data_IF_492691674520
#
_entry.id   IF_492691674520
#
_cell.length_a   1.000
_cell.length_b   1.000
_cell.length_c   1.000
_cell.angle_alpha   90.00
_cell.angle_beta   90.00
_cell.angle_gamma   90.00
#
_symmetry.space_group_name_H-M   'P 1'
#
loop_
_entity.id
_entity.type
_entity.pdbx_description
1 polymer ?
#
# COMPACT_ATOMS: atom_id res chain seq x y z
N UNK A 1 18.53 -4.66 11.02
CA UNK A 1 18.13 -5.75 9.72
C UNK A 1 16.71 -5.47 9.23
N UNK A 2 15.99 -5.72 7.92
CA UNK A 2 15.45 -5.16 7.65
C UNK A 2 14.23 -5.90 7.68
N UNK A 3 12.77 -5.57 7.62
CA UNK A 3 11.88 -5.81 8.30
C UNK A 3 11.69 -7.36 7.60
N UNK A 4 11.50 -7.71 6.94
CA UNK A 4 11.60 -8.57 5.61
C UNK A 4 13.02 -9.79 6.16
N UNK A 5 13.83 -9.46 6.63
CA UNK A 5 14.86 -10.21 7.57
C UNK A 5 14.48 -10.37 8.65
N UNK A 6 13.88 -10.10 9.68
CA UNK A 6 12.98 -10.35 10.50
C UNK A 6 12.25 -11.50 10.63
N UNK A 7 10.99 -11.54 9.30
CA UNK A 7 10.25 -12.24 9.43
C UNK A 7 10.91 -13.55 8.50
N UNK A 8 11.63 -13.47 8.01
CA UNK A 8 12.33 -14.46 7.55
C UNK A 8 13.05 -15.39 8.69
N UNK A 9 13.98 -14.84 9.58
CA UNK A 9 14.57 -15.41 10.64
C UNK A 9 13.27 -15.94 11.64
N UNK A 10 12.41 -14.79 12.01
CA UNK A 10 11.14 -15.85 12.61
C UNK A 10 10.38 -17.67 11.61
N UNK A 11 10.18 -17.24 10.98
CA UNK A 11 10.04 -18.11 9.72
C UNK A 11 11.17 -19.41 9.90
N UNK A 12 12.48 -18.89 9.38
CA UNK A 12 12.94 -19.80 9.98
C UNK A 12 13.19 -21.46 11.57
N UNK A 13 13.08 -20.52 12.03
CA UNK A 13 13.18 -21.13 13.37
C UNK A 13 12.28 -22.08 13.82
N UNK A 14 10.57 -21.53 12.92
CA UNK A 14 9.80 -22.92 13.62
C UNK A 14 10.02 -24.20 12.36
N UNK A 15 10.32 -25.48 13.34
CA UNK A 15 10.58 -26.73 12.45
C UNK A 15 9.38 -27.60 12.73
N UNK A 16 8.81 -27.81 11.33
CA UNK A 16 7.25 -28.86 12.00
C UNK A 16 7.52 -30.21 12.40
N UNK A 17 6.91 -30.59 13.75
CA UNK A 17 6.38 -31.73 14.02
C UNK A 17 6.40 -33.32 13.52
N UNK A 18 5.35 -32.66 12.50
CA UNK A 18 4.73 -33.91 11.83
C UNK A 18 5.76 -34.13 10.59
N UNK A 19 5.79 -35.35 10.31
CA UNK A 19 6.82 -35.92 9.31
C UNK A 19 6.32 -35.69 7.94
N UNK A 20 5.03 -35.36 7.51
CA UNK A 20 4.34 -35.33 6.17
C UNK A 20 4.80 -33.54 6.12
N UNK A 21 4.49 -32.49 7.40
CA UNK A 21 5.11 -31.39 7.19
C UNK A 21 6.32 -31.29 6.68
N UNK A 22 7.44 -32.39 7.40
CA UNK A 22 8.97 -32.03 7.35
C UNK A 22 8.95 -32.38 5.63
N UNK A 23 8.65 -33.10 5.14
CA UNK A 23 8.82 -33.53 3.95
C UNK A 23 7.93 -32.86 2.61
N UNK A 24 7.05 -32.12 2.99
CA UNK A 24 6.23 -30.83 2.66
C UNK A 24 7.63 -29.84 2.53
N UNK A 25 8.11 -29.76 3.33
CA UNK A 25 9.26 -28.27 3.61
C UNK A 25 10.35 -28.50 3.02
N UNK A 26 11.03 -29.65 2.90
CA UNK A 26 12.00 -30.73 2.27
C UNK A 26 11.63 -30.31 0.69
N UNK A 27 10.52 -30.90 0.31
CA UNK A 27 10.30 -30.45 -1.02
C UNK A 27 10.54 -29.21 -1.46
N UNK A 28 9.88 -27.58 -1.24
CA UNK A 28 10.22 -26.54 -0.91
C UNK A 28 11.84 -26.41 -1.28
N UNK A 29 12.14 -26.13 0.02
CA UNK A 29 13.64 -25.86 0.12
C UNK A 29 14.91 -26.70 -1.03
N UNK A 30 14.56 -27.96 -1.30
CA UNK A 30 15.61 -28.47 -1.59
C UNK A 30 15.30 -28.11 -3.54
N UNK A 31 14.17 -27.90 -3.75
CA UNK A 31 13.78 -27.39 -5.20
C UNK A 31 14.36 -25.64 -5.48
N UNK A 32 14.33 -25.36 -4.08
CA UNK A 32 14.38 -23.45 -4.36
C UNK A 32 16.27 -23.46 -4.14
N UNK A 33 16.49 -24.33 -3.83
CA UNK A 33 18.20 -24.15 -3.05
C UNK A 33 18.81 -25.06 -3.35
N UNK A 34 18.45 -26.30 -3.60
CA UNK A 34 19.07 -27.73 -3.45
C UNK A 34 19.76 -27.93 -5.32
N UNK A 35 20.59 -28.19 -5.54
CA UNK A 35 21.51 -28.57 -6.82
C UNK A 35 21.64 -30.06 -6.53
N UNK A 36 20.84 -31.29 -7.29
CA UNK A 36 21.55 -32.59 -7.41
C UNK A 36 22.26 -32.79 -8.55
N UNK A 37 23.20 -33.46 -8.55
CA UNK A 37 24.30 -33.60 -9.41
C UNK A 37 24.60 -35.31 -9.37
N UNK A 38 24.77 -35.92 -10.62
CA UNK A 38 25.31 -37.14 -10.61
C UNK A 38 26.45 -37.20 -11.26
N UNK A 39 28.02 -37.74 -10.15
CA UNK A 39 28.51 -37.63 -10.69
C UNK A 39 28.91 -38.57 -11.70
N UNK A 40 30.02 -38.63 -12.55
CA UNK A 40 30.68 -40.17 -13.04
C UNK A 40 30.41 -41.71 -12.97
N UNK A 41 30.53 -41.71 -11.76
CA UNK A 41 30.27 -42.48 -10.59
C UNK A 41 29.29 -43.43 -10.92
N UNK A 42 28.39 -42.61 -11.11
CA UNK A 42 26.77 -42.53 -11.03
C UNK A 42 25.92 -41.72 -9.64
N UNK A 43 27.26 -41.90 -8.93
CA UNK A 43 26.62 -41.50 -7.16
C UNK A 43 25.69 -39.84 -7.23
N UNK A 44 25.04 -39.71 -6.94
CA UNK A 44 24.02 -38.51 -6.43
C UNK A 44 24.78 -37.57 -5.41
N UNK A 45 25.16 -36.09 -5.53
CA UNK A 45 25.62 -35.60 -4.82
C UNK A 45 24.26 -34.52 -4.55
N UNK A 46 24.10 -33.79 -3.29
CA UNK A 46 23.00 -32.74 -2.77
C UNK A 46 24.22 -31.33 -2.82
N UNK A 47 24.08 -30.64 -3.26
CA UNK A 47 24.93 -29.13 -3.39
C UNK A 47 23.51 -27.90 -2.63
N UNK A 48 23.72 -27.26 -1.64
CA UNK A 48 22.85 -26.15 -1.27
C UNK A 48 23.53 -25.11 -1.35
N UNK A 49 22.44 -23.68 -1.81
CA UNK A 49 23.01 -22.40 -1.88
C UNK A 49 22.88 -21.40 -0.64
N UNK A 50 24.02 -21.24 -0.09
CA UNK A 50 24.39 -21.07 1.01
C UNK A 50 24.07 -18.77 0.84
N UNK A 51 23.79 -18.37 0.20
CA UNK A 51 23.29 -17.29 0.22
C UNK A 51 22.35 -16.45 0.96
N UNK A 52 21.42 -17.66 1.25
CA UNK A 52 20.42 -17.30 2.14
C UNK A 52 20.47 -19.03 3.36
N UNK A 53 20.96 -18.01 4.34
CA UNK A 53 21.67 -18.84 5.74
C UNK A 53 20.81 -19.49 6.44
N UNK A 54 19.69 -18.86 6.77
CA UNK A 54 18.59 -19.30 7.32
C UNK A 54 17.84 -20.20 6.69
N UNK A 55 17.58 -19.85 5.64
CA UNK A 55 16.86 -21.05 4.79
C UNK A 55 17.64 -22.92 4.74
N UNK A 56 19.02 -22.34 3.79
CA UNK A 56 20.10 -23.66 4.38
C UNK A 56 20.25 -24.03 5.84
N UNK A 57 20.19 -23.36 6.86
CA UNK A 57 20.14 -23.73 8.38
C UNK A 57 19.14 -24.32 8.45
N UNK A 58 17.91 -24.21 7.96
CA UNK A 58 16.39 -24.82 8.32
C UNK A 58 16.43 -25.96 7.64
N UNK A 59 16.56 -26.08 5.98
CA UNK A 59 16.86 -27.30 5.23
C UNK A 59 17.64 -28.19 6.01
N UNK A 60 19.29 -27.78 6.25
CA UNK A 60 19.93 -29.05 7.34
C UNK A 60 19.47 -29.81 8.17
N UNK A 61 18.79 -28.93 8.95
CA UNK A 61 17.91 -29.52 10.28
C UNK A 61 17.09 -30.50 10.39
N UNK A 62 16.13 -30.23 8.84
CA UNK A 62 15.08 -30.89 8.54
C UNK A 62 15.08 -32.03 7.61
N UNK A 63 16.71 -32.03 7.04
CA UNK A 63 16.73 -33.15 6.44
C UNK A 63 17.50 -34.28 7.46
N UNK A 64 18.51 -33.58 8.82
CA UNK A 64 18.89 -34.68 9.58
C UNK A 64 17.43 -35.07 10.45
N UNK A 65 16.76 -34.75 10.62
CA UNK A 65 15.41 -34.97 11.32
C UNK A 65 14.24 -36.00 10.34
N UNK A 66 14.55 -36.08 8.93
CA UNK A 66 13.70 -37.03 8.23
C UNK A 66 14.52 -37.66 7.61
N UNK A 67 15.47 -38.31 7.71
CA UNK A 67 16.69 -39.08 6.68
C UNK A 67 17.52 -40.10 8.42
N UNK A 68 17.19 -39.35 9.45
CA UNK A 68 17.85 -39.89 10.62
C UNK A 68 19.63 -39.82 9.77
N UNK A 69 19.93 -39.21 9.14
CA UNK A 69 21.45 -39.15 8.87
C UNK A 69 21.76 -37.96 10.24
N UNK A 70 23.27 -39.22 10.99
CA UNK A 70 23.54 -38.86 12.04
C UNK A 70 24.94 -37.14 11.96
N UNK A 71 25.14 -37.49 11.12
CA UNK A 71 26.63 -37.03 10.60
C UNK A 71 26.46 -36.07 8.80
N UNK A 72 26.34 -34.65 8.91
CA UNK A 72 26.58 -34.09 7.57
C UNK A 72 27.44 -32.83 7.80
N UNK A 73 28.62 -33.11 6.78
CA UNK A 73 29.45 -32.58 7.57
C UNK A 73 29.24 -31.71 6.25
N UNK A 74 29.13 -30.15 5.83
CA UNK A 74 29.15 -28.91 5.46
C UNK A 74 30.49 -28.42 5.07
N UNK A 75 30.81 -28.56 3.61
CA UNK A 75 31.89 -27.65 3.45
C UNK A 75 31.88 -27.01 2.49
N UNK A 76 32.64 -26.05 1.92
CA UNK A 76 32.61 -25.14 1.17
C UNK A 76 33.13 -26.08 -0.86
N UNK A 77 32.26 -25.82 -1.37
CA UNK A 77 32.16 -26.89 -2.84
C UNK A 77 33.65 -26.31 -3.07
N UNK A 78 34.25 -27.68 -3.77
CA UNK A 78 35.61 -27.26 -4.16
C UNK A 78 35.47 -27.33 -5.40
N UNK A 79 34.51 -26.39 -5.76
CA UNK A 79 34.46 -26.39 -7.27
C UNK A 79 35.36 -25.18 -7.88
N UNK A 80 36.10 -25.09 -9.16
CA UNK A 80 36.85 -24.41 -9.77
C UNK A 80 36.15 -23.64 -11.02
N UNK A 81 35.46 -22.89 -10.49
CA UNK A 81 34.95 -21.42 -11.76
C UNK A 81 34.17 -20.37 -10.44
N UNK A 82 34.40 -19.22 -11.31
CA UNK A 82 33.96 -17.58 -11.08
C UNK A 82 32.60 -18.50 -10.42
N UNK A 83 31.69 -19.35 -10.46
CA UNK A 83 30.13 -19.26 -9.77
C UNK A 83 29.71 -20.02 -8.09
N UNK A 84 31.06 -19.85 -7.68
CA UNK A 84 31.35 -21.03 -6.80
C UNK A 84 30.98 -20.09 -5.36
N UNK A 85 30.70 -19.27 -5.26
CA UNK A 85 30.28 -18.33 -4.40
C UNK A 85 28.88 -18.51 -3.48
N UNK A 86 28.39 -19.19 -2.98
CA UNK A 86 27.23 -19.51 -2.11
C UNK A 86 26.78 -20.80 -1.89
N UNK A 87 27.50 -21.54 -2.19
CA UNK A 87 26.89 -23.18 -2.60
C UNK A 87 28.14 -24.29 -1.17
N UNK A 88 27.39 -25.08 -0.48
CA UNK A 88 27.93 -25.80 -0.01
C UNK A 88 27.31 -27.00 -0.06
N UNK A 89 28.77 -28.24 -0.68
CA UNK A 89 27.93 -29.56 -0.56
C UNK A 89 27.65 -30.18 0.65
N UNK A 90 26.26 -31.02 0.80
CA UNK A 90 26.02 -31.58 1.71
C UNK A 90 27.43 -33.51 1.34
N UNK A 91 27.58 -33.42 2.22
CA UNK A 91 28.08 -34.80 2.58
C UNK A 91 27.01 -35.89 2.98
N UNK A 92 26.39 -36.46 1.93
CA UNK A 92 25.39 -37.43 2.24
C UNK A 92 26.06 -38.55 1.23
N UNK A 93 25.26 -39.74 1.54
CA UNK A 93 25.89 -40.98 1.35
C UNK A 93 24.56 -41.19 -0.01
N UNK A 94 25.52 -40.94 -1.55
CA UNK A 94 24.46 -41.52 -2.84
C UNK A 94 23.28 -42.24 -2.56
N UNK A 95 23.17 -43.04 -1.44
CA UNK A 95 21.77 -43.88 -1.25
C UNK A 95 20.84 -42.88 -0.43
N UNK A 96 21.56 -41.69 0.47
CA UNK A 96 20.83 -41.10 1.44
C UNK A 96 20.19 -40.08 0.55
N UNK A 97 21.21 -39.64 -0.40
CA UNK A 97 20.85 -38.32 -1.31
C UNK A 97 19.31 -39.11 -2.36
N UNK A 98 19.69 -40.47 -3.06
CA UNK A 98 18.33 -40.77 -3.80
C UNK A 98 17.23 -41.11 -2.89
N UNK A 99 17.37 -41.52 -1.77
CA UNK A 99 16.10 -42.20 -0.52
C UNK A 99 15.52 -40.50 -0.52
N UNK A 100 16.35 -39.74 -0.18
CA UNK A 100 15.66 -38.10 -0.11
C UNK A 100 14.72 -37.54 -1.38
N UNK A 101 15.35 -37.84 -2.65
CA UNK A 101 15.20 -37.32 -3.83
C UNK A 101 14.01 -38.05 -3.85
N UNK A 102 13.62 -39.62 -3.55
CA UNK A 102 12.35 -40.29 -3.60
C UNK A 102 11.18 -39.64 -2.51
N UNK A 103 11.55 -39.32 -1.45
CA UNK A 103 10.29 -39.54 -0.20
C UNK A 103 9.96 -37.63 -1.00
N UNK A 104 10.43 -36.48 -1.85
CA UNK A 104 10.03 -35.26 -1.81
C UNK A 104 9.59 -35.64 -3.19
N UNK A 105 9.65 -36.51 -3.66
CA UNK A 105 9.04 -36.34 -5.15
C UNK A 105 9.73 -36.00 -6.00
N UNK A 106 10.82 -35.91 -6.23
CA UNK A 106 12.02 -35.56 -7.02
C UNK A 106 12.61 -36.52 -8.00
N UNK A 107 12.28 -37.49 -7.55
CA UNK A 107 12.63 -38.42 -8.56
C UNK A 107 11.66 -39.85 -8.96
N UNK A 108 11.72 -40.56 -9.85
CA UNK A 108 11.12 -41.24 -10.02
C UNK A 108 11.41 -42.82 -9.11
N UNK A 109 10.53 -44.08 -9.85
CA UNK A 109 11.28 -44.90 -8.75
C UNK A 109 12.52 -45.53 -9.37
N UNK A 110 12.94 -45.14 -10.95
CA UNK A 110 14.04 -45.72 -11.43
C UNK A 110 15.13 -44.38 -11.26
N UNK A 111 15.21 -43.47 -10.78
CA UNK A 111 16.06 -42.81 -9.84
C UNK A 111 16.07 -41.68 -10.87
N UNK A 112 15.06 -41.07 -12.24
CA UNK A 112 15.51 -40.24 -12.86
C UNK A 112 14.83 -39.26 -12.05
N UNK A 113 15.37 -37.54 -12.48
CA UNK A 113 15.19 -36.40 -11.30
C UNK A 113 13.79 -35.73 -12.90
N UNK A 114 13.01 -35.62 -11.62
CA UNK A 114 11.25 -35.31 -12.36
C UNK A 114 11.25 -33.65 -12.38
N UNK A 115 10.98 -32.81 -13.07
CA UNK A 115 10.37 -31.91 -13.31
C UNK A 115 11.76 -30.35 -12.78
N UNK A 116 12.64 -30.51 -12.81
CA UNK A 116 13.63 -29.67 -12.05
C UNK A 116 13.54 -28.55 -12.37
N UNK A 117 13.10 -28.19 -14.04
CA UNK A 117 12.49 -26.77 -14.42
C UNK A 117 11.23 -26.41 -14.22
N UNK A 118 10.44 -26.88 -13.57
CA UNK A 118 9.40 -26.16 -12.81
C UNK A 118 9.19 -25.73 -11.98
N UNK A 119 10.16 -26.47 -10.61
CA UNK A 119 10.19 -25.94 -9.62
C UNK A 119 9.07 -25.77 -8.95
N UNK A 120 7.60 -26.18 -9.69
CA UNK A 120 6.73 -27.42 -8.59
C UNK A 120 6.73 -28.09 -7.49
N UNK A 121 6.25 -28.41 -6.32
CA UNK A 121 6.41 -29.59 -5.68
C UNK A 121 5.20 -30.85 -5.95
N UNK A 122 5.28 -32.01 -5.62
CA UNK A 122 3.90 -32.81 -5.88
C UNK A 122 2.86 -32.62 -5.68
N UNK A 123 1.32 -32.46 -6.14
CA UNK A 123 0.32 -32.07 -5.31
C UNK A 123 0.20 -33.31 -4.47
N UNK A 124 0.76 -34.43 -4.52
CA UNK A 124 0.36 -35.43 -3.38
C UNK A 124 0.72 -34.92 -1.95
N UNK A 125 2.08 -34.17 -2.01
CA UNK A 125 2.37 -33.73 -0.82
C UNK A 125 2.15 -32.72 -0.53
N UNK A 126 1.08 -31.93 -0.72
CA UNK A 126 0.37 -30.55 -0.65
C UNK A 126 -1.45 -31.15 -0.29
N UNK A 127 -1.29 -32.25 -0.26
CA UNK A 127 -3.26 -32.95 0.40
C UNK A 127 -3.44 -31.74 0.89
N UNK A 128 -2.65 -31.42 2.47
CA UNK A 128 -2.90 -31.39 3.51
C UNK A 128 -2.92 -29.80 4.09
N UNK A 129 -3.96 -29.23 4.32
CA UNK A 129 -3.64 -28.12 4.63
C UNK A 129 -2.51 -27.22 5.95
N UNK A 130 -1.93 -28.13 6.41
CA UNK A 130 -0.67 -27.90 7.42
C UNK A 130 0.32 -27.53 6.27
N UNK A 131 0.57 -28.73 5.28
CA UNK A 131 1.54 -28.82 4.38
C UNK A 131 1.69 -27.69 3.02
N UNK A 132 0.44 -27.39 2.65
CA UNK A 132 0.07 -26.08 1.85
C UNK A 132 0.90 -24.80 2.53
N UNK A 133 0.80 -24.43 4.29
CA UNK A 133 0.91 -23.69 5.13
C UNK A 133 2.47 -23.57 5.33
N UNK A 134 3.32 -24.95 5.10
CA UNK A 134 4.69 -25.09 5.11
C UNK A 134 5.06 -24.95 3.86
N UNK A 135 4.55 -25.20 3.00
CA UNK A 135 4.78 -24.77 1.41
C UNK A 135 5.26 -23.40 1.47
N UNK A 136 4.01 -22.64 2.03
CA UNK A 136 3.73 -20.94 1.67
C UNK A 136 4.84 -20.29 2.51
N UNK A 137 5.76 -20.98 3.84
CA UNK A 137 6.64 -20.43 4.36
C UNK A 137 7.78 -20.58 4.02
N UNK A 138 7.83 -21.68 3.72
CA UNK A 138 9.25 -22.35 2.77
C UNK A 138 9.81 -21.70 1.63
N UNK A 139 8.50 -21.31 0.98
CA UNK A 139 8.84 -20.55 -0.52
C UNK A 139 9.38 -19.03 -0.13
N UNK A 140 7.96 -18.67 1.09
CA UNK A 140 8.84 -17.40 1.42
C UNK A 140 10.37 -16.84 2.31
N UNK A 141 10.89 -18.13 2.52
CA UNK A 141 12.08 -17.99 3.11
C UNK A 141 12.97 -18.21 1.96
N UNK A 142 12.59 -18.67 0.92
CA UNK A 142 13.51 -18.84 0.04
C UNK A 142 13.67 -17.85 -1.11
N UNK A 143 12.30 -17.12 -1.35
CA UNK A 143 12.10 -16.03 -2.59
C UNK A 143 11.20 -15.52 -2.50
N UNK A 144 10.92 -15.04 -1.13
CA UNK A 144 9.44 -14.04 -0.50
C UNK A 144 10.10 -12.42 -0.09
N UNK A 145 9.64 -11.84 0.04
CA UNK A 145 9.99 -10.25 0.73
C UNK A 145 8.85 -9.87 0.77
N UNK A 146 9.11 -9.20 2.28
CA UNK A 146 7.86 -8.03 2.77
C UNK A 146 8.18 -6.62 2.39
N UNK A 147 7.39 -5.42 2.26
CA UNK A 147 8.21 -4.07 2.73
C UNK A 147 7.85 -3.79 4.12
N UNK A 148 8.82 -2.73 4.19
CA UNK A 148 8.56 -2.17 5.63
C UNK A 148 7.15 -1.46 5.73
N UNK A 149 6.11 -2.53 6.78
CA UNK A 149 5.27 -1.53 7.04
C UNK A 149 4.59 0.00 7.47
N UNK A 150 6.09 0.89 7.99
CA UNK A 150 5.86 2.34 8.06
C UNK A 150 5.88 2.90 6.70
N UNK A 151 6.24 2.08 5.45
CA UNK A 151 6.20 2.71 4.45
C UNK A 151 5.04 2.41 3.71
N UNK A 152 4.87 1.26 2.76
CA UNK A 152 3.72 0.48 2.45
C UNK A 152 3.51 -0.71 2.58
N UNK A 153 2.37 -1.38 2.37
CA UNK A 153 1.88 -2.93 2.50
C UNK A 153 1.95 -3.39 0.99
N UNK A 154 3.50 -3.94 0.81
CA UNK A 154 3.34 -5.18 -0.50
C UNK A 154 4.53 -6.41 0.28
N UNK A 155 3.79 -7.45 -0.19
CA UNK A 155 4.06 -8.62 0.16
C UNK A 155 4.34 -9.89 -1.01
N UNK A 156 5.44 -10.43 -1.51
CA UNK A 156 5.71 -10.78 -2.83
C UNK A 156 6.61 -12.13 -2.66
N UNK A 157 6.28 -12.96 -3.95
CA UNK A 157 7.34 -14.13 -4.23
C UNK A 157 8.37 -14.25 -5.34
N UNK A 158 9.41 -14.11 -5.59
CA UNK A 158 9.83 -14.08 -6.91
C UNK A 158 9.74 -15.62 -7.47
N UNK A 159 9.01 -15.94 -8.17
CA UNK A 159 9.14 -17.76 -8.87
C UNK A 159 9.99 -17.78 -9.78
N UNK A 160 10.54 -18.51 -9.61
CA UNK A 160 11.86 -18.94 -11.60
C UNK A 160 10.96 -19.02 -12.41
N UNK A 161 9.84 -20.23 -11.99
CA UNK A 161 9.05 -20.39 -13.32
C UNK A 161 7.78 -20.05 -13.03
N UNK A 162 6.87 -20.11 -14.10
CA UNK A 162 5.27 -19.65 -13.83
C UNK A 162 4.68 -20.90 -13.27
N UNK A 163 4.94 -22.58 -13.42
CA UNK A 163 4.69 -23.37 -13.27
C UNK A 163 4.41 -23.45 -11.21
N UNK A 164 5.68 -22.97 -10.97
CA UNK A 164 5.79 -22.33 -9.67
C UNK A 164 4.79 -21.32 -9.14
N UNK A 165 4.67 -20.11 -9.92
CA UNK A 165 3.66 -19.29 -9.62
C UNK A 165 2.44 -19.63 -9.76
N UNK A 166 1.76 -20.25 -10.92
CA UNK A 166 0.63 -20.63 -11.14
C UNK A 166 0.61 -21.35 -9.63
N UNK A 167 0.83 -22.48 -9.07
CA UNK A 167 1.05 -23.55 -7.92
C UNK A 167 0.66 -22.30 -6.74
N UNK A 168 1.56 -21.76 -6.71
CA UNK A 168 1.57 -20.61 -5.54
C UNK A 168 -0.12 -19.88 -5.51
N UNK A 169 -0.02 -18.93 -6.60
CA UNK A 169 -1.70 -19.00 -6.48
C UNK A 169 -2.43 -19.75 -6.04
N UNK A 170 -2.92 -21.01 -6.35
CA UNK A 170 -3.68 -22.04 -6.35
C UNK A 170 -3.59 -22.23 -5.01
N UNK A 171 -2.55 -22.28 -4.14
CA UNK A 171 -2.30 -22.73 -2.90
C UNK A 171 -2.40 -21.24 -2.10
N UNK A 172 -2.24 -19.97 -2.48
CA UNK A 172 -2.72 -18.82 -1.71
C UNK A 172 -4.71 -18.84 -1.55
N UNK A 173 -5.22 -19.08 -3.14
CA UNK A 173 -6.57 -19.00 -3.04
C UNK A 173 -7.07 -20.27 -2.43
N UNK A 174 -6.60 -21.32 -1.68
CA UNK A 174 -7.15 -22.12 -1.22
C UNK A 174 -7.35 -22.00 0.57
N UNK A 175 -6.48 -20.67 1.04
CA UNK A 175 -6.56 -20.08 1.98
C UNK A 175 -7.35 -18.69 2.03
N UNK A 176 -8.38 -18.20 0.83
CA UNK A 176 -8.92 -17.35 0.71
C UNK A 176 -8.02 -15.98 0.07
N UNK A 177 -6.79 -16.17 -0.16
CA UNK A 177 -5.86 -14.93 -0.51
C UNK A 177 -5.69 -14.99 -2.20
N UNK A 178 -6.15 -14.14 -2.79
CA UNK A 178 -6.35 -13.60 -4.33
C UNK A 178 -5.01 -12.59 -4.58
N UNK A 179 -3.55 -13.10 -5.23
CA UNK A 179 -2.45 -12.52 -5.47
C UNK A 179 -2.87 -12.24 -6.89
N UNK A 180 -1.86 -10.99 -6.95
CA UNK A 180 -1.68 -10.72 -8.63
C UNK A 180 -0.46 -11.17 -8.85
N UNK A 181 -0.05 -11.11 -10.17
CA UNK A 181 1.19 -11.90 -10.89
C UNK A 181 1.27 -10.79 -12.00
N UNK A 182 2.53 -10.62 -12.14
CA UNK A 182 3.60 -9.40 -12.83
C UNK A 182 4.78 -10.45 -13.65
N UNK A 183 5.10 -10.00 -14.24
CA UNK A 183 6.72 -11.42 -15.08
C UNK A 183 7.08 -9.39 -14.82
N UNK A 184 8.80 -9.69 -14.24
CA UNK A 184 9.81 -8.78 -14.08
C UNK A 184 11.12 -9.56 -14.30
N UNK A 185 11.81 -8.93 -15.62
CA UNK A 185 12.53 -9.55 -16.51
C UNK A 185 12.89 -11.15 -16.46
N UNK A 186 13.01 -11.98 -15.65
CA UNK A 186 13.15 -13.39 -15.80
C UNK A 186 11.85 -13.87 -15.00
N UNK A 187 11.51 -13.66 -13.89
CA UNK A 187 10.85 -13.66 -12.74
C UNK A 187 9.25 -13.86 -12.73
N UNK A 188 8.25 -14.68 -12.65
CA UNK A 188 7.27 -14.43 -12.20
C UNK A 188 6.81 -14.07 -10.57
N UNK A 189 6.49 -12.51 -10.26
CA UNK A 189 6.28 -12.08 -9.31
C UNK A 189 4.81 -12.43 -8.87
N UNK A 190 4.35 -13.31 -8.02
CA UNK A 190 3.10 -13.16 -7.29
C UNK A 190 2.94 -12.12 -6.53
N UNK A 191 2.02 -11.56 -6.05
CA UNK A 191 2.12 -10.35 -5.04
C UNK A 191 0.67 -10.05 -4.19
N UNK A 192 0.82 -9.45 -3.42
CA UNK A 192 -0.24 -8.91 -2.43
C UNK A 192 0.00 -7.59 -2.06
N UNK A 193 -1.10 -6.63 -2.14
CA UNK A 193 -1.34 -5.27 -1.22
C UNK A 193 -2.48 -4.80 -0.28
N UNK A 194 -3.28 -5.89 -0.39
CA UNK A 194 -3.85 -5.83 1.05
C UNK A 194 -2.95 -5.70 2.85
N UNK A 195 -3.88 -4.49 3.48
CA UNK A 195 -2.62 -5.12 4.65
C UNK A 195 -3.47 -6.19 5.48
N UNK A 196 -4.79 -6.59 5.25
CA UNK A 196 -5.42 -7.66 5.97
C UNK A 196 -4.77 -8.78 5.58
N UNK A 197 -4.57 -8.82 4.52
CA UNK A 197 -4.20 -10.43 3.38
C UNK A 197 -2.86 -10.29 4.08
N UNK A 198 -2.02 -9.67 4.42
CA UNK A 198 -0.56 -9.87 4.01
C UNK A 198 -0.46 -10.40 5.89
N UNK A 199 -0.92 -9.70 6.64
CA UNK A 199 -1.63 -9.65 8.37
C UNK A 199 -1.63 -11.43 8.29
N UNK A 200 -2.94 -11.81 7.79
CA UNK A 200 -2.91 -12.98 7.70
C UNK A 200 -1.92 -14.16 7.11
N UNK A 201 -1.17 -13.40 6.21
CA UNK A 201 -0.60 -14.19 5.65
C UNK A 201 0.66 -14.36 6.83
N UNK A 202 1.78 -13.10 7.20
CA UNK A 202 2.24 -13.35 8.67
C UNK A 202 2.10 -14.58 9.57
N UNK A 203 0.43 -14.37 9.84
CA UNK A 203 -0.06 -15.46 10.76
C UNK A 203 0.24 -16.73 10.04
N UNK A 204 -0.20 -17.27 9.11
CA UNK A 204 -0.42 -18.17 8.65
C UNK A 204 0.87 -18.66 8.45
N UNK A 205 1.98 -17.95 7.97
CA UNK A 205 3.47 -18.58 7.85
C UNK A 205 3.49 -18.64 9.22
N UNK A 206 3.50 -18.17 10.33
CA UNK A 206 3.95 -18.85 11.50
C UNK A 206 5.50 -17.32 11.68
N UNK A 207 4.93 -15.90 11.26
CA UNK A 207 5.60 -15.25 11.96
C UNK A 207 4.24 -13.91 13.07
N UNK A 208 4.38 -14.64 14.09
CA UNK A 208 3.26 -13.42 14.48
C UNK A 208 3.96 -12.45 15.70
N UNK A 209 5.61 -11.93 15.65
CA UNK A 209 6.22 -10.99 16.23
C UNK A 209 6.16 -10.26 15.15
N UNK A 210 6.34 -10.52 13.81
CA UNK A 210 6.52 -9.41 12.51
C UNK A 210 4.80 -9.29 12.33
N UNK A 211 3.75 -9.85 12.86
CA UNK A 211 2.13 -10.03 12.20
C UNK A 211 1.97 -8.47 13.28
N UNK A 212 2.19 -8.79 14.23
CA UNK A 212 1.80 -7.61 15.68
C UNK A 212 2.57 -6.48 15.27
N UNK A 213 3.89 -6.21 14.93
CA UNK A 213 4.61 -5.16 14.24
C UNK A 213 3.34 -4.31 13.74
N UNK A 214 3.25 -5.59 12.16
CA UNK A 214 2.50 -4.91 11.24
C UNK A 214 1.35 -4.39 11.33
N UNK A 215 0.37 -4.95 12.52
CA UNK A 215 -0.53 -4.44 12.74
C UNK A 215 -0.17 -3.01 13.50
N UNK A 216 0.04 -3.25 14.47
CA UNK A 216 0.69 -2.01 15.30
C UNK A 216 0.44 -0.86 14.33
N UNK A 217 1.31 -0.76 13.35
CA UNK A 217 1.95 0.26 12.23
C UNK A 217 0.26 0.82 11.35
N UNK A 218 -0.49 -0.48 10.98
CA UNK A 218 -1.45 -0.28 10.57
C UNK A 218 -2.69 0.70 10.96
N UNK A 219 -2.68 0.45 12.55
CA UNK A 219 -3.36 0.91 13.57
C UNK A 219 -2.92 2.48 13.86
N UNK A 220 -1.79 2.96 13.53
CA UNK A 220 -1.35 3.89 13.70
C UNK A 220 -1.45 4.42 12.77
N UNK A 221 -1.47 4.34 11.36
CA UNK A 221 -1.99 5.01 10.53
C UNK A 221 -2.86 5.37 10.19
N UNK A 222 -3.96 4.49 10.90
CA UNK A 222 -5.23 4.65 10.58
C UNK A 222 -5.68 5.73 12.08
N UNK A 223 -5.00 5.96 12.64
CA UNK A 223 -5.51 6.89 13.89
C UNK A 223 -4.89 8.35 13.15
N UNK A 224 -3.78 8.27 12.87
CA UNK A 224 -3.22 9.49 11.49
C UNK A 224 -4.52 9.66 10.84
N UNK A 225 -4.29 9.17 9.75
CA UNK A 225 -5.61 9.46 8.80
C UNK A 225 -6.66 9.97 9.42
N UNK A 226 -7.23 9.53 10.67
CA UNK A 226 -8.60 9.85 10.57
C UNK A 226 -8.41 11.61 11.75
N UNK A 227 -7.19 11.66 12.40
CA UNK A 227 -6.57 13.07 12.84
C UNK A 227 -6.61 14.17 11.87
N UNK A 228 -6.11 13.44 10.77
CA UNK A 228 -5.82 14.64 9.79
C UNK A 228 -7.12 14.92 9.14
N UNK A 229 -8.00 13.81 8.62
CA UNK A 229 -9.18 14.14 8.06
C UNK A 229 -10.05 14.88 8.74
N UNK A 230 -9.87 14.98 10.04
CA UNK A 230 -10.95 15.84 11.24
C UNK A 230 -10.44 17.06 10.88
N UNK A 231 -9.14 17.32 11.29
CA UNK A 231 -7.97 18.65 10.68
C UNK A 231 -8.56 19.60 9.86
N UNK A 232 -8.24 18.62 8.54
CA UNK A 232 -8.46 19.25 7.09
C UNK A 232 -10.12 19.72 7.34
N UNK A 233 -10.86 19.04 7.65
CA UNK A 233 -12.14 19.61 7.42
C UNK A 233 -12.64 20.51 8.07
N UNK A 234 -11.72 20.62 9.90
CA UNK A 234 -12.04 22.01 10.85
C UNK A 234 -11.50 23.00 10.11
N UNK A 235 -10.42 22.88 9.16
CA UNK A 235 -9.57 23.60 8.33
C UNK A 235 -10.58 24.63 7.40
N UNK A 236 -10.86 23.68 6.98
CA UNK A 236 -11.89 24.06 5.35
C UNK A 236 -13.01 25.08 5.86
N UNK A 237 -13.64 24.22 7.33
CA UNK A 237 -14.87 24.88 7.51
C UNK A 237 -14.28 26.17 7.98
N UNK A 238 -13.56 26.46 8.74
CA UNK A 238 -12.91 27.82 9.70
C UNK A 238 -12.54 28.67 7.78
N UNK A 239 -11.65 28.08 7.03
CA UNK A 239 -11.70 29.06 5.99
C UNK A 239 -12.87 29.63 5.27
N UNK A 240 -13.88 28.63 5.04
CA UNK A 240 -15.45 29.04 4.40
C UNK A 240 -16.03 30.13 5.38
N UNK A 241 -15.82 29.96 6.89
CA UNK A 241 -16.48 31.01 7.47
C UNK A 241 -15.77 32.54 7.74
N UNK A 242 -14.73 32.07 7.43
CA UNK A 242 -13.92 33.13 7.77
C UNK A 242 -13.75 34.26 6.15
N UNK A 243 -14.39 33.06 4.91
CA UNK A 243 -14.44 34.19 3.73
C UNK A 243 -15.49 34.42 3.54
N UNK A 244 -16.59 33.72 4.22
CA UNK A 244 -17.76 34.09 3.93
C UNK A 244 -18.41 35.49 4.99
N UNK A 245 -17.54 35.60 5.71
CA UNK A 245 -17.56 36.63 6.66
C UNK A 245 -16.92 37.80 6.37
N UNK A 246 -15.70 37.97 5.28
CA UNK A 246 -15.04 39.12 4.90
C UNK A 246 -15.91 39.55 3.51
N UNK A 247 -16.29 38.68 3.24
CA UNK A 247 -16.94 39.09 2.17
C UNK A 247 -18.59 39.51 2.96
N UNK A 248 -19.40 39.35 3.58
CA UNK A 248 -20.52 39.83 4.07
C UNK A 248 -20.24 41.42 4.71
N UNK A 249 -18.94 41.64 5.35
CA UNK A 249 -18.53 42.56 5.78
C UNK A 249 -18.04 43.77 4.96
N UNK A 250 -17.60 43.31 3.60
CA UNK A 250 -16.88 44.10 2.52
C UNK A 250 -18.39 44.84 1.64
N UNK A 251 -19.66 44.00 1.48
CA UNK A 251 -20.77 43.90 1.05
C UNK A 251 -21.48 44.91 2.35
N UNK A 252 -21.58 45.05 2.99
CA UNK A 252 -22.19 45.50 4.02
C UNK A 252 -21.38 47.34 4.24
N UNK A 253 -20.58 46.94 4.01
CA UNK A 253 -19.62 48.47 4.36
C UNK A 253 -20.00 49.56 3.05
N UNK A 254 -19.69 48.72 1.91
CA UNK A 254 -20.33 48.85 0.44
C UNK A 254 -21.88 49.71 0.11
N UNK A 255 -22.63 48.93 1.26
CA UNK A 255 -23.96 49.56 1.37
C UNK A 255 -24.05 50.62 2.27
N UNK A 256 -23.20 50.71 3.37
CA UNK A 256 -23.24 52.02 3.80
C UNK A 256 -23.13 53.05 3.67
N UNK A 257 -21.68 53.14 2.81
CA UNK A 257 -20.98 53.94 2.03
C UNK A 257 -21.90 54.55 0.61
N UNK A 258 -22.64 53.52 0.28
CA UNK A 258 -23.52 54.24 -0.70
C UNK A 258 -24.70 55.00 -0.01
N UNK A 259 -25.24 54.83 1.02
CA UNK A 259 -26.19 55.60 1.84
C UNK A 259 -27.38 54.46 1.89
N UNK A 260 -27.23 53.42 1.15
CA UNK A 260 -28.33 52.32 1.00
C UNK A 260 -28.73 51.59 1.95
N UNK A 261 -27.82 51.37 3.05
CA UNK A 261 -28.11 50.63 4.24
C UNK A 261 -29.22 51.09 5.04
N UNK A 262 -29.16 52.72 5.07
CA UNK A 262 -30.04 53.55 5.75
C UNK A 262 -31.88 53.31 5.09
N UNK A 263 -31.75 52.96 3.96
CA UNK A 263 -33.26 52.57 3.38
C UNK A 263 -33.78 51.47 3.90
N UNK A 264 -33.31 50.24 3.83
CA UNK A 264 -33.07 49.33 3.99
C UNK A 264 -34.48 48.20 5.58
N UNK A 265 -34.79 47.55 5.21
CA UNK A 265 -35.42 47.11 6.55
C UNK A 265 -35.03 46.97 7.87
N UNK A 266 -35.16 47.75 8.92
CA UNK A 266 -34.66 47.45 10.25
C UNK A 266 -33.97 46.33 10.82
N UNK A 267 -34.68 44.83 10.54
CA UNK A 267 -33.95 43.63 10.45
C UNK A 267 -32.83 43.85 9.47
N UNK A 268 -32.66 44.30 8.53
CA UNK A 268 -31.40 43.87 7.96
C UNK A 268 -30.39 44.98 8.10
N UNK A 269 -31.05 46.12 8.64
CA UNK A 269 -29.99 47.11 9.69
C UNK A 269 -29.25 47.12 10.32
N UNK A 270 -29.90 46.20 11.59
CA UNK A 270 -29.63 45.82 12.72
C UNK A 270 -28.31 44.34 12.78
N UNK A 271 -29.32 43.75 11.86
CA UNK A 271 -28.05 42.73 11.16
C UNK A 271 -26.58 42.57 10.44
N UNK A 272 -26.71 44.11 9.74
CA UNK A 272 -25.68 44.23 9.49
C UNK A 272 -24.82 45.08 10.16
N UNK A 273 -25.00 46.04 11.31
CA UNK A 273 -24.36 46.35 12.80
C UNK A 273 -23.81 45.24 13.35
N UNK A 274 -24.94 44.00 13.71
CA UNK A 274 -23.76 43.02 14.54
C UNK A 274 -22.99 42.13 13.74
N UNK A 275 -22.89 42.18 12.62
CA UNK A 275 -21.95 41.65 11.59
C UNK A 275 -20.46 42.27 11.61
N UNK A 276 -21.08 44.04 11.48
CA UNK A 276 -19.78 44.65 11.57
C UNK A 276 -19.22 44.77 12.97
N UNK A 277 -19.59 44.40 14.45
CA UNK A 277 -19.27 44.94 15.73
C UNK A 277 -18.83 43.34 15.83
N UNK A 278 -19.04 42.36 15.34
CA UNK A 278 -18.52 40.98 15.86
C UNK A 278 -18.03 40.01 14.33
N UNK A 279 -17.21 40.58 13.45
CA UNK A 279 -16.54 40.32 12.38
C UNK A 279 -16.56 38.32 12.24
N UNK A 280 -15.85 37.66 13.38
CA UNK A 280 -15.55 37.02 13.20
C UNK A 280 -16.30 35.56 14.11
N UNK A 281 -17.18 36.37 14.79
CA UNK A 281 -18.65 35.60 15.32
C UNK A 281 -19.49 34.52 14.66
N UNK A 282 -19.25 33.26 14.34
CA UNK A 282 -20.49 32.20 14.22
C UNK A 282 -21.40 32.24 14.06
N UNK A 283 -22.51 32.50 13.16
CA UNK A 283 -23.42 32.65 12.16
C UNK A 283 -24.36 32.45 13.84
N UNK A 284 -24.69 31.24 14.13
CA UNK A 284 -25.09 31.12 15.57
C UNK A 284 -25.28 31.58 16.77
N UNK A 285 -23.88 32.22 16.86
CA UNK A 285 -24.09 33.14 18.14
C UNK A 285 -24.16 34.57 17.90
N UNK A 286 -23.81 34.74 16.71
CA UNK A 286 -24.73 35.99 15.79
C UNK A 286 -26.09 35.79 16.26
N UNK A 287 -26.89 34.78 15.78
CA UNK A 287 -28.28 35.16 15.88
C UNK A 287 -28.63 35.08 17.64
N UNK A 288 -27.92 34.63 18.56
CA UNK A 288 -27.96 35.15 19.72
C UNK A 288 -27.66 35.89 20.65
N UNK A 289 -26.74 37.03 19.92
CA UNK A 289 -26.48 38.74 20.31
C UNK A 289 -27.74 38.89 20.02
N UNK A 290 -28.93 38.65 18.28
CA UNK A 290 -29.82 39.55 17.72
C UNK A 290 -31.35 39.96 19.06
N UNK A 291 -32.03 40.91 18.78
CA UNK A 291 -32.66 41.20 19.83
C UNK A 291 -33.79 41.18 19.10
N UNK A 292 -34.98 40.50 18.83
CA UNK A 292 -34.95 39.22 19.24
C UNK A 292 -34.17 38.08 18.88
N UNK A 293 -33.40 37.17 19.96
CA UNK A 293 -32.53 36.16 19.56
C UNK A 293 -33.29 35.62 18.18
N UNK A 294 -32.65 34.93 17.29
CA UNK A 294 -33.06 34.26 15.83
C UNK A 294 -31.76 33.02 16.00
N UNK A 295 -32.45 31.91 15.02
CA UNK A 295 -31.67 30.73 14.99
C UNK A 295 -30.71 31.14 13.62
N UNK A 296 -29.64 29.99 13.63
CA UNK A 296 -28.73 30.23 12.72
C UNK A 296 -29.22 30.39 10.93
N UNK A 297 -29.95 29.73 10.38
CA UNK A 297 -31.20 29.88 8.99
C UNK A 297 -31.47 31.69 8.93
N UNK A 298 -32.23 32.44 9.82
CA UNK A 298 -32.44 33.80 10.06
C UNK A 298 -31.54 34.29 9.63
N UNK A 299 -29.93 34.35 10.61
CA UNK A 299 -29.32 35.06 10.13
C UNK A 299 -28.31 35.12 8.64
N UNK A 300 -28.24 33.79 8.44
CA UNK A 300 -27.58 33.56 7.17
C UNK A 300 -28.76 33.47 5.86
N UNK A 301 -30.04 34.01 6.52
CA UNK A 301 -30.97 34.37 5.23
C UNK A 301 -31.11 35.71 5.34
N UNK A 302 -30.62 36.65 6.08
CA UNK A 302 -30.49 38.31 6.23
C UNK A 302 -29.41 38.47 5.72
N UNK A 303 -28.11 37.89 5.91
CA UNK A 303 -26.86 38.20 5.86
C UNK A 303 -26.84 37.96 3.79
N UNK A 304 -27.64 37.09 3.33
CA UNK A 304 -27.20 36.65 2.03
C UNK A 304 -28.25 38.03 1.90
N UNK A 305 -29.24 37.92 2.50
CA UNK A 305 -29.84 39.25 1.31
C UNK A 305 -28.99 40.39 1.55
N UNK A 306 -28.44 40.75 1.87
CA UNK A 306 -27.53 41.81 2.00
C UNK A 306 -26.55 41.83 1.28
N UNK A 307 -26.05 40.51 0.82
CA UNK A 307 -24.90 40.42 -0.37
C UNK A 307 -25.80 40.97 -1.77
N UNK A 308 -27.08 39.63 -1.77
CA UNK A 308 -27.48 39.93 -2.96
C UNK A 308 -27.88 41.46 -3.30
N UNK A 309 -28.39 42.72 -2.31
CA UNK A 309 -28.03 44.05 -2.81
C UNK A 309 -27.24 44.43 -2.92
N UNK A 310 -26.31 44.36 -2.32
CA UNK A 310 -24.86 44.86 -2.59
C UNK A 310 -24.63 44.53 -3.96
N UNK A 311 -24.54 43.01 -4.13
CA UNK A 311 -23.81 42.57 -5.94
C UNK A 311 -24.96 43.78 -6.69
N UNK A 312 -26.40 43.78 -6.73
CA UNK A 312 -26.93 44.45 -7.64
C UNK A 312 -26.57 46.13 -7.78
N UNK A 313 -26.52 46.92 -6.78
CA UNK A 313 -26.17 48.27 -6.95
C UNK A 313 -24.63 48.30 -7.22
N UNK A 314 -23.83 47.03 -6.93
CA UNK A 314 -22.71 47.48 -7.57
C UNK A 314 -22.53 46.89 -8.95
N UNK A 315 -23.64 46.51 -9.81
CA UNK A 315 -23.84 46.06 -11.22
C UNK A 315 -24.41 47.35 -11.35
N UNK A 316 -25.31 47.93 -11.44
CA UNK A 316 -25.79 49.23 -11.84
C UNK A 316 -24.99 50.14 -11.66
N UNK A 317 -24.43 50.66 -11.19
CA UNK A 317 -23.02 51.59 -10.99
C UNK A 317 -21.83 51.63 -11.83
N UNK A 318 -21.90 49.90 -12.49
CA UNK A 318 -21.07 49.58 -13.46
C UNK A 318 -21.90 49.74 -14.71
N UNK A 319 -22.65 49.55 -14.58
CA UNK A 319 -23.89 50.28 -16.22
C UNK A 319 -23.65 51.45 -16.09
N UNK A 320 -23.87 52.21 -15.46
CA UNK A 320 -24.03 54.05 -15.34
C UNK A 320 -22.58 54.50 -15.70
N UNK A 321 -21.92 53.96 -15.21
CA UNK A 321 -20.01 54.22 -15.25
C UNK A 321 -20.03 54.02 -16.99
N UNK A 322 -20.01 52.88 -17.38
CA UNK A 322 -19.79 52.36 -18.61
C UNK A 322 -20.81 53.23 -19.82
N UNK A 323 -21.61 53.25 -19.71
CA UNK A 323 -22.59 54.88 -20.59
C UNK A 323 -21.80 55.96 -20.50
N UNK A 324 -21.53 56.92 -19.36
CA UNK A 324 -21.07 58.00 -19.28
C UNK A 324 -19.79 58.20 -20.53
N UNK A 325 -18.87 56.71 -20.39
CA UNK A 325 -17.44 56.39 -20.98
C UNK A 325 -17.42 56.62 -22.50
N UNK A 326 -19.13 56.21 -23.17
CA UNK A 326 -19.15 55.79 -24.57
C UNK A 326 -19.80 57.14 -24.84
N UNK A 327 -20.65 57.95 -24.23
CA UNK A 327 -20.88 59.14 -24.67
C UNK A 327 -19.95 60.66 -25.04
N UNK A 328 -18.64 60.48 -24.68
CA UNK A 328 -18.01 61.65 -24.90
C UNK A 328 -17.39 61.22 -26.57
N UNK A 329 -17.34 60.32 -27.10
CA UNK A 329 -16.56 60.80 -28.80
C UNK A 329 -17.57 60.74 -30.03
N UNK A 330 -18.13 61.41 -30.43
CA UNK A 330 -18.37 62.02 -31.63
C UNK A 330 -18.82 63.81 -31.70
N UNK A 331 -17.57 64.53 -31.93
CA UNK A 331 -17.14 65.45 -32.71
C UNK A 331 -16.97 65.05 -33.77
N UNK A 332 -17.67 65.83 -35.25
CA UNK A 332 -17.21 65.19 -36.57
C UNK A 332 -16.24 66.39 -36.77
N UNK A 333 -15.41 65.76 -37.65
CA UNK A 333 -14.36 66.69 -38.13
C UNK A 333 -14.67 66.64 -39.42
N UNK A 334 -14.93 67.92 -40.44
CA UNK A 334 -15.51 68.63 -41.23
C UNK A 334 -14.05 68.88 -42.19
N UNK A 335 -14.09 68.41 -43.54
CA UNK A 335 -13.74 68.80 -44.67
C UNK A 335 -12.69 69.41 -44.43
N UNK A 336 -11.74 69.30 -45.58
CA UNK A 336 -11.09 69.85 -46.56
C UNK A 336 -10.85 69.12 -47.41
N UNK A 337 -11.04 69.54 -48.77
CA UNK A 337 -10.13 68.56 -49.91
C UNK A 337 -8.87 69.86 -50.18
N UNK A 338 -7.85 69.32 -50.56
CA UNK A 338 -7.33 69.81 -51.72
C UNK A 338 -6.18 69.06 -52.18
N UNK A 339 -6.23 69.23 -53.72
CA UNK A 339 -5.14 68.17 -55.12
C UNK A 339 -3.68 68.50 -54.70
N UNK A 340 -3.57 67.86 -55.42
CA UNK A 340 -1.96 67.79 -56.42
C UNK A 340 -0.62 67.37 -55.79
N UNK A 341 0.37 66.65 -56.30
CA UNK A 341 0.56 66.03 -57.30
C UNK A 341 0.63 64.73 -58.02
#
# INVERSE_FOLDING_TARGET
MSFSSDVKAEIAADIPAARHCRIASLAVLLRCLGRFERGQDGELSLFLNADNGDAVRKCFTLVCKTSNIRTILWSPAGMEGRDQRGWIQAELSSEAVSELAQRIMLSDSDGNLRGEDSLQVAPELLKRSCCRRNYLRDLFLCCGSVSDPRKEYHLEWSCASHAQASQLQEILLSFGKQAREVVRKKFYVVYLKDSTDIVDLLNLMGAPVSMMEMENQRILKELRNSVNRRVNCETANIGKTVSASRKQISDIRFLEESGILRTLPESLRKMAELRLQYPDTPLRELGDLAVPPIGKSGVNHRLRRLTEIAEKYRTETRNTEGTRKTGKKKEPDSAVKERVE
#
